data_IF_207698462585
#
_entry.id   IF_207698462585
#
_cell.length_a   1.000
_cell.length_b   1.000
_cell.length_c   1.000
_cell.angle_alpha   90.00
_cell.angle_beta   90.00
_cell.angle_gamma   90.00
#
_symmetry.space_group_name_H-M   'P 1'
#
loop_
_entity.id
_entity.type
_entity.pdbx_description
1 polymer ?
#
# COMPACT_ATOMS: atom_id res chain seq x y z
N UNK A 1 -10.57 -6.96 -4.31
CA UNK A 1 -9.04 -6.38 -4.95
C UNK A 1 -7.71 -7.57 -4.80
N UNK A 2 -6.87 -7.96 -5.70
CA UNK A 2 -5.89 -9.36 -5.25
C UNK A 2 -5.09 -8.67 -4.93
N UNK A 3 -3.60 -9.03 -4.50
CA UNK A 3 -2.66 -8.51 -3.98
C UNK A 3 -1.77 -8.34 -5.27
N UNK A 4 -1.93 -8.56 -6.14
CA UNK A 4 -1.45 -7.74 -7.96
C UNK A 4 -1.91 -6.65 -7.77
N UNK A 5 -3.28 -6.55 -7.73
CA UNK A 5 -4.05 -5.00 -7.98
C UNK A 5 -3.98 -4.12 -7.06
N UNK A 6 -3.46 -4.95 -5.39
CA UNK A 6 -3.45 -3.44 -4.45
C UNK A 6 -1.70 -3.08 -4.72
N UNK A 7 -0.44 -4.06 -4.80
CA UNK A 7 0.54 -3.40 -5.20
C UNK A 7 0.65 -2.70 -6.28
N UNK A 8 -0.15 -3.02 -7.01
CA UNK A 8 0.32 -1.68 -8.36
C UNK A 8 -0.56 -0.42 -7.84
N UNK A 9 -1.78 -0.43 -6.89
CA UNK A 9 -2.14 0.38 -6.64
C UNK A 9 -1.54 1.27 -5.70
N UNK A 10 -0.95 0.62 -4.18
CA UNK A 10 0.33 1.16 -3.84
C UNK A 10 1.52 1.81 -4.54
N UNK A 11 1.67 1.66 -5.57
CA UNK A 11 3.19 2.14 -6.22
C UNK A 11 2.64 3.43 -6.73
N UNK A 12 1.51 3.47 -7.42
CA UNK A 12 0.59 4.54 -7.89
C UNK A 12 0.54 5.75 -6.80
N UNK A 13 0.12 5.37 -5.57
CA UNK A 13 -0.47 6.36 -4.82
C UNK A 13 0.91 6.83 -4.32
N UNK A 14 1.92 5.93 -3.87
CA UNK A 14 3.17 6.51 -3.40
C UNK A 14 4.35 7.51 -4.71
N UNK A 15 3.59 6.71 -5.89
CA UNK A 15 4.41 8.19 -6.92
C UNK A 15 3.49 9.35 -6.84
N UNK A 16 2.46 9.02 -6.74
CA UNK A 16 1.86 10.83 -7.03
C UNK A 16 1.73 11.68 -6.42
N UNK A 17 1.36 11.29 -4.68
CA UNK A 17 1.09 11.83 -2.98
C UNK A 17 2.62 11.97 -3.09
N UNK A 18 2.09 13.61 -2.89
CA UNK A 18 3.08 14.53 -2.30
C UNK A 18 3.46 14.78 -0.96
N UNK A 19 2.42 13.84 -0.64
CA UNK A 19 2.95 13.37 1.22
C UNK A 19 3.45 12.18 1.49
N UNK A 20 3.87 12.07 2.67
CA UNK A 20 4.39 10.40 2.84
C UNK A 20 2.84 9.95 3.40
N UNK A 21 2.59 8.69 2.58
CA UNK A 21 1.50 7.86 3.47
C UNK A 21 1.94 6.66 4.28
N UNK A 22 1.37 6.28 5.08
CA UNK A 22 1.19 5.25 6.20
C UNK A 22 0.98 3.92 5.82
N UNK A 23 1.51 3.26 6.25
CA UNK A 23 1.01 2.40 6.11
C UNK A 23 -0.44 1.53 6.69
N UNK A 24 -1.09 2.23 7.83
CA UNK A 24 -1.95 2.50 8.55
C UNK A 24 -3.15 3.22 7.69
N UNK A 25 -2.82 3.77 7.17
CA UNK A 25 -3.91 4.89 5.95
C UNK A 25 -4.03 3.62 5.07
N UNK A 26 -3.01 3.08 4.46
CA UNK A 26 -3.09 2.02 3.37
C UNK A 26 -4.00 1.28 3.55
N UNK A 27 -3.68 0.63 4.71
CA UNK A 27 -4.47 -0.72 5.22
C UNK A 27 -6.25 -0.39 5.70
N UNK A 28 -6.19 0.51 5.61
CA UNK A 28 -7.74 1.00 6.52
C UNK A 28 -7.96 1.39 4.62
N UNK A 29 -7.58 1.82 3.55
CA UNK A 29 -8.09 2.21 2.43
C UNK A 29 -8.29 1.09 1.29
N UNK A 30 -8.08 -0.19 1.85
CA UNK A 30 -7.63 -1.55 1.43
C UNK A 30 -8.89 -2.22 2.49
N UNK A 31 -8.93 -1.75 3.27
CA UNK A 31 -9.83 -2.82 4.34
C UNK A 31 -8.98 -4.46 4.88
N UNK A 32 -7.36 -4.00 4.91
CA UNK A 32 -5.87 -4.98 5.32
C UNK A 32 -5.68 -4.75 6.85
N UNK A 33 -5.21 -5.46 7.06
CA UNK A 33 -4.06 -5.29 8.07
C UNK A 33 -2.98 -4.31 7.80
N UNK A 34 -2.44 -3.47 8.81
CA UNK A 34 -1.55 -3.32 8.85
C UNK A 34 0.01 -3.93 8.35
N UNK A 35 -0.16 -4.71 8.81
CA UNK A 35 0.83 -5.76 8.40
C UNK A 35 0.90 -6.57 7.17
N UNK A 36 -0.09 -6.54 6.52
CA UNK A 36 0.13 -7.07 5.07
C UNK A 36 0.59 -5.85 4.25
N UNK A 37 0.04 -4.42 4.70
CA UNK A 37 0.65 -3.15 3.95
C UNK A 37 2.22 -3.64 3.92
N UNK A 38 2.73 -3.60 4.94
CA UNK A 38 4.07 -3.86 5.36
C UNK A 38 5.11 -4.67 4.78
N UNK A 39 4.09 -5.77 4.58
CA UNK A 39 4.82 -6.65 3.66
C UNK A 39 4.37 -6.74 2.13
N UNK A 40 3.99 -6.01 1.83
CA UNK A 40 3.55 -5.69 0.24
C UNK A 40 4.99 -4.53 0.18
N UNK A 41 5.23 -3.50 0.84
CA UNK A 41 6.13 -2.55 0.76
C UNK A 41 7.44 -3.00 0.89
N UNK A 42 7.66 -4.34 1.74
CA UNK A 42 9.00 -5.03 1.11
C UNK A 42 9.15 -5.60 0.17
N UNK A 43 7.95 -6.41 -0.82
CA UNK A 43 8.31 -6.91 -2.12
C UNK A 43 8.27 -5.84 -3.48
N UNK A 44 8.02 -4.69 -2.70
CA UNK A 44 8.39 -3.50 -3.85
C UNK A 44 9.69 -2.92 -3.91
N UNK A 45 10.16 -2.94 -2.87
CA UNK A 45 11.68 -2.58 -2.33
C UNK A 45 12.67 -2.96 -3.16
#
# INVERSE_FOLDING_TARGET
MNSIDRREDIVRRLTISAEPISASSLAAAYGVSRQIIVGDIALLR
#
